data_IF_804828835669
#
_entry.id   IF_804828835669
#
_cell.length_a   1.000
_cell.length_b   1.000
_cell.length_c   1.000
_cell.angle_alpha   90.00
_cell.angle_beta   90.00
_cell.angle_gamma   90.00
#
_symmetry.space_group_name_H-M   'P 1'
#
loop_
_entity.id
_entity.type
_entity.pdbx_description
1 polymer ?
#
# COMPACT_ATOMS: atom_id res chain seq x y z
N UNK A 1 -20.74 -11.04 9.57
CA UNK A 1 -19.94 -9.74 9.10
C UNK A 1 -19.65 -9.18 8.30
N UNK A 2 -19.31 -8.06 8.14
CA UNK A 2 -19.51 -7.34 7.00
C UNK A 2 -17.82 -7.24 6.09
N UNK A 3 -18.05 -7.16 4.78
CA UNK A 3 -16.64 -6.95 3.68
C UNK A 3 -17.00 -6.07 3.09
N UNK A 4 -15.95 -5.63 2.69
CA UNK A 4 -16.48 -4.00 2.12
C UNK A 4 -14.98 -4.25 0.66
N UNK A 5 -15.58 -4.25 -0.53
CA UNK A 5 -15.06 -4.75 -1.92
C UNK A 5 -14.49 -3.50 -2.29
N UNK A 6 -13.01 -3.18 -2.66
CA UNK A 6 -12.46 -1.65 -3.26
C UNK A 6 -12.05 -2.29 -4.73
N UNK A 7 -11.55 -1.24 -5.57
CA UNK A 7 -10.64 -1.84 -6.81
C UNK A 7 -9.29 -0.73 -6.40
N UNK A 8 -8.13 -1.03 -6.61
CA UNK A 8 -6.90 -0.70 -6.98
C UNK A 8 -6.89 -0.21 -8.06
N UNK A 9 -5.65 0.66 -8.28
CA UNK A 9 -5.20 1.15 -9.54
C UNK A 9 -5.27 0.52 -10.71
N UNK A 10 -5.09 -0.22 -11.04
CA UNK A 10 -5.37 -1.57 -11.93
C UNK A 10 -6.45 -2.27 -12.34
N UNK A 11 -7.42 -2.26 -11.16
CA UNK A 11 -8.50 -3.13 -11.15
C UNK A 11 -8.19 -4.20 -10.32
N UNK A 12 -7.38 -4.37 -9.53
CA UNK A 12 -7.04 -4.83 -8.63
C UNK A 12 -8.36 -5.11 -7.27
N UNK A 13 -8.50 -6.12 -7.13
CA UNK A 13 -9.73 -6.17 -6.14
C UNK A 13 -9.57 -6.73 -4.62
N UNK A 14 -9.53 -5.75 -4.03
CA UNK A 14 -9.35 -5.52 -2.60
C UNK A 14 -10.90 -5.84 -1.99
N UNK A 15 -10.40 -6.64 -0.78
CA UNK A 15 -11.35 -6.57 0.09
C UNK A 15 -10.97 -6.30 1.52
N UNK A 16 -11.45 -5.13 2.30
CA UNK A 16 -11.72 -4.76 3.46
C UNK A 16 -12.32 -5.93 4.52
N UNK A 17 -11.80 -6.57 5.40
CA UNK A 17 -12.84 -7.43 6.62
C UNK A 17 -12.96 -6.49 7.82
N UNK A 18 -13.68 -6.23 8.10
CA UNK A 18 -14.33 -5.59 9.91
C UNK A 18 -12.98 -5.87 10.53
N UNK A 19 -12.87 -5.69 11.98
CA UNK A 19 -12.06 -5.60 12.85
C UNK A 19 -13.22 -7.05 13.31
N UNK A 20 -11.90 -7.90 13.54
CA UNK A 20 -12.29 -9.53 14.63
C UNK A 20 -11.81 -9.46 15.85
N UNK A 21 -12.83 -10.60 16.61
CA UNK A 21 -11.94 -10.93 17.77
C UNK A 21 -11.04 -12.14 17.83
N UNK A 22 -11.13 -13.05 16.83
CA UNK A 22 -10.93 -14.45 16.20
C UNK A 22 -10.56 -14.47 15.40
N UNK A 23 -9.46 -14.87 14.94
CA UNK A 23 -8.43 -14.97 13.00
C UNK A 23 -9.51 -16.43 12.75
N UNK A 24 -10.26 -17.27 13.35
CA UNK A 24 -11.23 -17.93 12.65
C UNK A 24 -12.14 -16.99 12.11
N UNK A 25 -13.01 -16.10 12.72
CA UNK A 25 -13.71 -14.96 11.44
C UNK A 25 -13.34 -14.66 10.48
N UNK A 26 -11.94 -13.94 10.42
CA UNK A 26 -11.21 -13.25 9.45
C UNK A 26 -11.61 -14.50 8.54
N UNK A 27 -10.88 -15.48 8.67
CA UNK A 27 -10.38 -17.15 7.75
C UNK A 27 -11.88 -17.61 6.78
N UNK A 28 -13.00 -17.05 7.90
CA UNK A 28 -14.57 -17.63 7.21
C UNK A 28 -15.01 -16.51 6.62
N UNK A 29 -14.60 -14.96 6.78
CA UNK A 29 -15.51 -14.29 6.07
C UNK A 29 -14.68 -13.77 4.91
N UNK A 30 -13.22 -14.52 4.87
CA UNK A 30 -12.33 -14.32 4.09
C UNK A 30 -12.70 -15.56 2.53
N UNK A 31 -13.24 -16.67 3.60
CA UNK A 31 -13.13 -17.98 2.40
C UNK A 31 -14.57 -17.61 2.02
N UNK A 32 -15.44 -16.92 2.50
CA UNK A 32 -16.85 -17.01 1.91
C UNK A 32 -17.05 -15.63 0.81
N UNK A 33 -15.61 -14.52 1.25
CA UNK A 33 -15.40 -13.43 0.12
C UNK A 33 -15.22 -14.32 -1.19
N UNK A 34 -13.99 -15.33 -0.92
CA UNK A 34 -13.61 -16.15 -2.55
C UNK A 34 -14.37 -17.12 -3.05
N UNK A 35 -15.15 -17.11 -2.60
CA UNK A 35 -16.39 -18.46 -2.93
C UNK A 35 -17.49 -17.38 -4.08
N UNK A 36 -17.95 -16.04 -3.24
CA UNK A 36 -18.81 -15.30 -3.66
C UNK A 36 -17.86 -14.89 -5.19
N UNK A 37 -16.90 -14.53 -5.24
CA UNK A 37 -16.07 -13.73 -6.35
C UNK A 37 -15.88 -14.47 -7.53
N UNK A 38 -15.52 -15.62 -7.20
CA UNK A 38 -15.06 -16.59 -7.93
C UNK A 38 -16.55 -16.94 -8.91
N UNK A 39 -17.66 -16.80 -8.12
CA UNK A 39 -18.92 -17.61 -8.84
C UNK A 39 -19.44 -16.82 -9.34
N UNK A 40 -18.74 -15.16 -9.55
CA UNK A 40 -19.26 -14.16 -10.36
C UNK A 40 -18.35 -14.02 -11.39
N UNK A 41 -17.24 -14.38 -11.05
CA UNK A 41 -15.75 -14.41 -12.21
C UNK A 41 -15.74 -15.06 -12.98
N UNK A 42 -16.05 -16.91 -12.64
CA UNK A 42 -16.40 -17.79 -13.74
C UNK A 42 -17.74 -17.15 -14.99
N UNK A 43 -18.38 -16.29 -14.47
CA UNK A 43 -19.36 -15.87 -15.69
C UNK A 43 -19.27 -14.97 -16.63
N UNK A 44 -17.99 -14.60 -16.63
CA UNK A 44 -17.34 -14.06 -17.31
C UNK A 44 -16.35 -14.65 -17.74
N UNK A 45 -16.10 -15.68 -17.41
CA UNK A 45 -14.26 -16.49 -18.07
C UNK A 45 -13.16 -15.83 -17.19
N UNK A 46 -13.46 -15.17 -16.01
CA UNK A 46 -12.15 -14.78 -14.93
C UNK A 46 -11.68 -15.37 -14.54
N UNK A 47 -10.58 -15.56 -14.07
CA UNK A 47 -9.92 -16.01 -12.75
C UNK A 47 -9.39 -15.56 -12.01
N UNK A 48 -9.85 -15.47 -10.38
CA UNK A 48 -8.94 -14.69 -9.48
C UNK A 48 -7.28 -14.89 -9.53
N UNK A 49 -6.44 -14.62 -9.39
CA UNK A 49 -5.44 -14.61 -8.81
C UNK A 49 -4.78 -14.08 -7.49
N UNK A 50 -4.51 -15.27 -6.67
CA UNK A 50 -3.77 -14.64 -5.47
C UNK A 50 -2.50 -14.29 -5.10
N UNK A 51 -1.93 -13.67 -6.28
CA UNK A 51 -0.09 -13.50 -6.03
C UNK A 51 0.10 -11.91 -6.09
N UNK A 52 1.55 -12.28 -4.69
CA UNK A 52 1.55 -10.89 -5.05
C UNK A 52 2.42 -9.84 -5.66
N UNK A 53 1.99 -10.21 -6.89
CA UNK A 53 2.19 -9.71 -7.81
C UNK A 53 1.90 -10.25 -9.09
N UNK A 54 0.84 -9.39 -10.37
CA UNK A 54 0.56 -10.20 -10.89
C UNK A 54 1.59 -10.82 -12.26
N UNK A 55 1.33 -11.96 -12.29
CA UNK A 55 1.92 -12.60 -13.32
C UNK A 55 2.94 -12.84 -14.93
N UNK A 56 1.61 -12.13 -15.48
CA UNK A 56 1.91 -12.66 -16.55
C UNK A 56 1.91 -11.12 -17.54
N UNK A 57 1.25 -10.01 -17.27
CA UNK A 57 0.99 -8.84 -18.03
C UNK A 57 2.40 -8.07 -17.99
N UNK A 58 2.71 -6.81 -18.55
CA UNK A 58 4.08 -6.05 -18.27
C UNK A 58 3.16 -4.87 -17.44
N UNK A 59 3.40 -4.23 -16.34
CA UNK A 59 2.95 -3.14 -15.95
C UNK A 59 2.35 -2.29 -16.56
N UNK A 60 2.73 -1.63 -17.94
CA UNK A 60 2.68 -0.55 -18.70
C UNK A 60 1.43 -1.56 -19.32
N UNK A 61 1.13 -2.58 -19.79
CA UNK A 61 -0.01 -2.91 -20.06
C UNK A 61 -1.12 -2.63 -19.95
N UNK A 62 -1.33 -2.30 -18.44
CA UNK A 62 -2.38 -2.65 -17.44
C UNK A 62 -2.61 -0.98 -17.43
N UNK A 63 -3.81 -0.59 -17.72
CA UNK A 63 -4.78 0.46 -17.49
C UNK A 63 -5.43 0.67 -15.87
N UNK A 64 -4.46 1.93 -15.84
CA UNK A 64 -5.47 2.30 -14.86
C UNK A 64 -6.80 3.26 -14.81
N UNK A 65 -7.72 2.40 -13.50
CA UNK A 65 -9.02 2.73 -13.86
C UNK A 65 -9.46 4.02 -13.56
N UNK A 66 -10.48 4.61 -13.94
CA UNK A 66 -10.37 6.03 -14.13
C UNK A 66 -11.25 7.02 -12.86
N UNK A 67 -10.44 6.54 -11.93
CA UNK A 67 -9.98 7.70 -10.61
C UNK A 67 -9.06 8.69 -10.20
N UNK A 68 -9.34 9.89 -10.52
CA UNK A 68 -8.64 11.51 -10.40
C UNK A 68 -7.44 10.91 -9.40
N UNK A 69 -7.42 10.43 -8.52
CA UNK A 69 -6.12 10.34 -7.30
C UNK A 69 -5.50 9.07 -7.81
N UNK A 70 -5.88 8.54 -8.90
CA UNK A 70 -4.80 7.27 -9.20
C UNK A 70 -3.54 8.07 -10.29
N UNK A 71 -4.35 8.77 -11.60
CA UNK A 71 -3.92 9.84 -12.46
C UNK A 71 -2.57 10.72 -11.54
N UNK A 72 -2.99 10.99 -10.67
CA UNK A 72 -2.16 11.88 -9.60
C UNK A 72 -1.00 11.10 -9.13
N UNK A 73 -1.53 10.13 -8.39
CA UNK A 73 -0.30 9.06 -7.87
C UNK A 73 0.83 8.68 -8.91
N UNK A 74 0.29 8.35 -10.47
CA UNK A 74 0.89 8.02 -11.33
C UNK A 74 2.18 9.42 -11.91
N UNK A 75 1.37 10.23 -11.58
CA UNK A 75 1.95 11.24 -12.33
C UNK A 75 3.15 11.91 -11.04
N UNK A 76 2.93 11.98 -9.52
CA UNK A 76 3.86 11.88 -8.64
C UNK A 76 5.38 10.98 -8.64
N UNK A 77 4.58 9.42 -9.09
CA UNK A 77 5.80 8.70 -8.93
C UNK A 77 6.34 8.67 -9.97
N UNK A 78 5.89 8.70 -10.97
CA UNK A 78 7.35 9.23 -11.80
C UNK A 78 8.26 9.66 -11.99
N UNK A 79 7.81 11.19 -10.79
CA UNK A 79 8.79 12.26 -10.71
C UNK A 79 10.08 11.20 -9.41
N UNK A 80 9.59 10.71 -8.84
CA UNK A 80 10.46 10.02 -7.44
C UNK A 80 11.12 8.91 -7.40
N UNK A 81 10.44 8.33 -8.54
CA UNK A 81 10.78 6.75 -8.46
C UNK A 81 10.87 5.40 -9.83
N UNK A 82 11.86 4.75 -9.78
CA UNK A 82 11.96 3.91 -10.99
C UNK A 82 10.82 3.07 -11.34
N UNK A 83 10.37 1.95 -9.79
CA UNK A 83 9.66 1.25 -9.81
C UNK A 83 7.67 1.30 -9.34
N UNK A 84 7.61 2.67 -9.50
CA UNK A 84 6.17 2.73 -8.84
C UNK A 84 5.00 2.34 -10.28
N UNK A 85 5.44 2.20 -10.82
CA UNK A 85 3.98 1.56 -12.12
C UNK A 85 3.99 -0.18 -12.08
N UNK A 86 5.26 -0.61 -11.39
CA UNK A 86 4.66 -1.98 -11.09
C UNK A 86 4.44 -1.72 -9.80
N UNK A 87 4.63 -0.93 -8.86
CA UNK A 87 3.77 -0.99 -7.80
C UNK A 87 2.32 -0.82 -7.49
N UNK A 88 2.15 0.35 -8.63
CA UNK A 88 0.44 0.73 -8.36
C UNK A 88 -0.09 -0.02 -9.81
N UNK A 89 0.63 -0.96 -10.45
CA UNK A 89 -0.49 -1.59 -11.77
C UNK A 89 -0.02 -3.13 -11.36
N UNK A 90 0.57 -3.69 -11.15
CA UNK A 90 1.23 -5.17 -10.51
C UNK A 90 0.96 -5.46 -9.72
N UNK A 91 0.95 -5.01 -8.39
CA UNK A 91 1.38 -5.56 -7.41
C UNK A 91 -0.10 -5.77 -6.86
N UNK A 92 0.05 -7.02 -5.72
CA UNK A 92 -1.31 -6.68 -4.64
C UNK A 92 -0.01 -7.23 -3.50
N UNK A 93 -1.12 -7.09 -2.30
CA UNK A 93 -0.67 -7.22 -0.54
C UNK A 93 -1.79 -7.84 0.44
N UNK A 94 -1.44 -8.35 1.35
CA UNK A 94 -2.14 -8.53 2.87
C UNK A 94 -1.23 -7.46 3.43
N UNK A 95 -3.09 -6.46 4.38
CA UNK A 95 -2.66 -5.66 5.14
C UNK A 95 -3.02 -5.92 6.05
N UNK A 96 -2.65 -5.76 7.69
CA UNK A 96 -3.11 -6.66 8.81
C UNK A 96 -2.73 -4.67 9.95
N UNK A 97 -3.68 -4.93 10.38
CA UNK A 97 -4.11 -3.33 11.32
C UNK A 97 -3.89 -4.09 12.43
N UNK A 98 -3.05 -3.90 13.61
CA UNK A 98 -2.73 -4.28 14.62
C UNK A 98 -2.92 -2.67 15.82
N UNK A 99 -4.28 -2.74 16.78
CA UNK A 99 -4.27 -1.16 17.54
C UNK A 99 -3.24 -2.08 19.06
N UNK A 100 -2.96 -0.91 19.92
CA UNK A 100 -2.03 -0.22 20.44
C UNK A 100 -2.99 0.27 21.52
N UNK A 101 -2.44 0.60 22.57
CA UNK A 101 -3.01 0.58 24.40
C UNK A 101 -2.77 2.19 24.46
N UNK A 102 -1.23 2.15 24.25
CA UNK A 102 -0.69 3.60 24.73
C UNK A 102 0.74 3.71 24.10
N UNK A 103 1.22 4.89 23.92
CA UNK A 103 2.67 4.86 23.44
C UNK A 103 3.61 4.07 23.53
N UNK A 104 3.38 3.50 24.65
CA UNK A 104 4.71 2.20 24.97
C UNK A 104 4.20 1.37 23.95
N UNK A 105 3.03 0.79 24.06
CA UNK A 105 2.91 -0.49 23.23
C UNK A 105 2.74 -0.19 21.81
N UNK A 106 2.48 1.59 21.57
CA UNK A 106 2.94 1.94 20.02
C UNK A 106 4.18 1.93 19.78
N UNK A 107 5.24 2.01 20.18
CA UNK A 107 6.89 2.28 20.33
C UNK A 107 7.36 0.87 19.92
N UNK A 108 6.72 -0.18 21.32
CA UNK A 108 7.39 -1.53 21.08
C UNK A 108 6.80 -2.63 20.03
N UNK A 109 5.48 -1.97 19.41
CA UNK A 109 5.07 -2.86 17.93
C UNK A 109 5.48 -2.35 17.31
N UNK A 110 5.36 -1.01 17.05
CA UNK A 110 6.32 -0.52 15.70
C UNK A 110 7.55 -0.76 15.11
N UNK A 111 8.22 -0.88 16.33
CA UNK A 111 9.90 -1.21 16.64
C UNK A 111 9.78 -2.29 15.79
N UNK A 112 8.90 -3.69 16.56
CA UNK A 112 8.99 -5.21 16.54
C UNK A 112 8.63 -5.10 15.27
N UNK A 113 8.03 -4.29 14.40
CA UNK A 113 7.27 -4.76 12.82
C UNK A 113 8.61 -4.44 12.10
N UNK A 114 9.10 -3.24 12.50
CA UNK A 114 9.98 -2.81 11.56
C UNK A 114 11.21 -3.86 11.84
N UNK A 115 11.69 -4.51 12.43
CA UNK A 115 12.41 -5.20 13.16
C UNK A 115 12.15 -6.87 12.01
N UNK A 116 10.89 -7.20 12.49
CA UNK A 116 10.49 -8.78 11.70
C UNK A 116 10.72 -8.20 10.13
N UNK A 117 10.25 -7.11 9.85
CA UNK A 117 10.03 -7.28 8.41
C UNK A 117 10.27 -7.59 7.19
N UNK A 118 11.74 -7.90 7.29
CA UNK A 118 12.28 -8.77 6.58
C UNK A 118 12.02 -10.17 6.44
N UNK A 119 11.71 -10.52 7.78
CA UNK A 119 11.25 -12.22 7.71
C UNK A 119 9.93 -12.26 6.90
N UNK A 120 9.00 -11.54 7.54
CA UNK A 120 8.02 -11.49 6.90
C UNK A 120 7.66 -11.47 5.60
N UNK A 121 8.71 -10.83 4.46
CA UNK A 121 9.45 -10.53 3.38
C UNK A 121 9.04 -12.34 2.79
N UNK A 122 10.10 -12.69 3.54
CA UNK A 122 10.44 -14.02 3.53
C UNK A 122 9.57 -15.33 3.50
N UNK A 123 8.45 -14.98 4.34
CA UNK A 123 7.43 -15.83 4.51
C UNK A 123 6.51 -15.95 4.06
N UNK A 124 6.14 -14.53 3.30
CA UNK A 124 4.84 -14.46 2.48
C UNK A 124 5.09 -13.99 1.14
N UNK A 125 6.40 -14.09 0.55
CA UNK A 125 6.18 -14.43 -0.38
C UNK A 125 6.01 -15.05 -1.71
N UNK A 126 4.94 -14.34 -2.11
CA UNK A 126 4.34 -15.60 -3.31
C UNK A 126 4.12 -14.73 -4.82
N UNK A 127 5.42 -14.18 -5.19
CA UNK A 127 5.25 -13.38 -6.07
C UNK A 127 6.83 -14.24 -7.18
N UNK A 128 6.23 -15.33 -7.83
CA UNK A 128 7.32 -16.49 -8.03
C UNK A 128 7.89 -16.01 -9.68
N UNK A 129 6.49 -15.46 -10.63
CA UNK A 129 6.44 -15.22 -11.47
C UNK A 129 6.17 -13.61 -11.81
N UNK A 130 7.25 -12.80 -12.72
CA UNK A 130 7.12 -11.46 -12.54
C UNK A 130 7.24 -11.00 -14.00
N UNK A 131 6.33 -10.45 -14.59
CA UNK A 131 6.21 -10.07 -16.48
C UNK A 131 6.50 -11.52 -17.06
N UNK A 132 5.86 -12.43 -16.99
CA UNK A 132 5.70 -13.86 -18.00
C UNK A 132 7.44 -14.69 -17.73
N UNK A 133 8.18 -14.22 -16.51
CA UNK A 133 9.02 -14.75 -16.18
C UNK A 133 9.49 -15.01 -14.69
N UNK A 134 10.29 -16.35 -14.60
CA UNK A 134 10.27 -16.62 -13.50
C UNK A 134 11.29 -15.25 -12.65
N UNK A 135 10.79 -15.34 -11.43
CA UNK A 135 11.60 -14.49 -10.42
C UNK A 135 12.54 -14.81 -9.87
N UNK A 136 13.83 -14.84 -9.46
CA UNK A 136 14.84 -15.57 -9.66
C UNK A 136 15.59 -14.58 -8.50
N UNK A 137 15.28 -13.29 -7.85
CA UNK A 137 15.40 -12.83 -6.55
C UNK A 137 14.74 -13.12 -5.47
N UNK A 138 14.85 -12.37 -4.58
CA UNK A 138 14.31 -12.88 -2.99
C UNK A 138 13.42 -12.53 -2.62
N UNK A 139 12.66 -11.45 -3.37
CA UNK A 139 11.37 -11.01 -3.23
C UNK A 139 11.20 -9.68 -4.33
N UNK A 140 10.06 -10.13 -4.80
CA UNK A 140 9.88 -9.04 -6.17
C UNK A 140 9.09 -7.84 -6.17
N UNK A 141 8.26 -8.09 -4.55
CA UNK A 141 7.68 -6.88 -3.64
C UNK A 141 8.58 -6.23 -3.20
N UNK A 142 9.90 -6.58 -2.27
CA UNK A 142 10.83 -6.11 -1.69
C UNK A 142 11.33 -5.10 -2.71
N UNK A 143 11.62 -5.49 -4.02
CA UNK A 143 12.55 -4.95 -5.07
C UNK A 143 11.47 -3.70 -5.83
N UNK A 144 10.53 -4.16 -5.68
CA UNK A 144 9.56 -2.94 -6.45
C UNK A 144 9.56 -1.64 -5.21
N UNK A 145 9.14 -2.23 -4.06
CA UNK A 145 8.80 -0.76 -3.08
C UNK A 145 10.30 -0.04 -2.61
N UNK A 146 11.79 -1.10 -2.41
CA UNK A 146 12.65 -0.27 -2.73
C UNK A 146 13.34 0.91 -3.29
N UNK A 147 12.40 1.09 -4.58
CA UNK A 147 12.45 2.66 -5.58
C UNK A 147 11.07 2.45 -6.20
N UNK A 148 10.35 2.79 -5.13
CA UNK A 148 9.05 3.58 -5.47
C UNK A 148 8.98 5.17 -4.70
N UNK A 149 9.11 5.37 -3.64
CA UNK A 149 9.76 6.60 -3.01
C UNK A 149 10.59 6.41 -1.72
N UNK A 150 11.70 7.09 -1.48
CA UNK A 150 12.66 6.54 -0.92
C UNK A 150 12.01 7.21 0.24
N UNK A 151 11.02 8.86 0.45
CA UNK A 151 10.58 9.10 1.23
C UNK A 151 9.57 8.49 2.31
N UNK A 152 8.42 7.58 1.87
CA UNK A 152 7.45 6.88 1.92
C UNK A 152 7.84 5.10 2.47
N UNK A 153 8.53 4.45 1.83
CA UNK A 153 8.95 3.35 1.57
C UNK A 153 9.69 2.89 2.26
N UNK A 154 10.89 3.51 3.22
CA UNK A 154 11.83 2.86 3.51
C UNK A 154 11.42 2.42 5.49
N UNK A 155 12.00 1.67 5.51
CA UNK A 155 12.20 1.08 6.63
C UNK A 155 12.63 2.83 7.72
N UNK A 156 12.14 2.99 9.10
CA UNK A 156 12.23 3.50 9.59
C UNK A 156 13.77 3.36 10.89
N UNK A 157 14.49 3.83 10.06
CA UNK A 157 15.71 3.77 10.83
C UNK A 157 15.64 4.32 12.99
N UNK A 158 14.48 5.32 13.26
CA UNK A 158 14.53 6.29 14.09
C UNK A 158 13.71 5.07 14.99
N UNK A 159 13.05 3.89 14.03
CA UNK A 159 12.01 2.95 15.10
C UNK A 159 12.84 2.52 16.25
N UNK A 160 13.66 2.60 16.26
CA UNK A 160 14.89 1.53 17.32
C UNK A 160 15.73 2.93 17.71
N UNK A 161 15.08 3.85 18.13
CA UNK A 161 15.72 4.78 18.89
C UNK A 161 15.02 4.89 20.48
N UNK A 162 16.01 5.06 21.46
CA UNK A 162 15.47 4.46 22.93
C UNK A 162 14.13 5.70 23.44
N UNK A 163 14.19 6.76 22.60
CA UNK A 163 13.07 7.78 22.73
C UNK A 163 12.15 7.54 21.85
N UNK A 164 11.57 6.87 20.86
CA UNK A 164 10.62 6.99 19.57
C UNK A 164 9.41 6.63 20.09
N UNK A 165 8.53 7.31 20.09
CA UNK A 165 7.34 7.62 20.45
C UNK A 165 6.33 8.11 19.42
N UNK A 166 5.08 8.66 20.05
CA UNK A 166 4.22 9.37 18.85
C UNK A 166 4.43 10.67 18.40
N UNK A 167 5.12 11.13 19.52
CA UNK A 167 6.28 13.03 18.54
C UNK A 167 7.00 12.40 17.82
N UNK A 168 7.55 11.93 17.80
CA UNK A 168 8.81 11.12 16.31
C UNK A 168 8.36 11.01 15.32
N UNK A 169 7.10 10.00 15.78
CA UNK A 169 6.51 9.22 14.52
C UNK A 169 5.42 10.66 13.86
N UNK A 170 4.39 11.18 14.54
CA UNK A 170 4.06 12.31 13.86
C UNK A 170 4.78 13.18 13.21
N UNK A 171 5.99 13.77 13.86
CA UNK A 171 7.32 14.76 13.15
C UNK A 171 7.69 13.63 11.99
N UNK A 172 7.95 12.86 11.20
CA UNK A 172 8.41 11.66 10.19
C UNK A 172 6.98 11.77 9.46
N UNK A 173 5.47 11.56 9.62
CA UNK A 173 5.20 11.80 9.05
C UNK A 173 4.64 13.35 8.49
N UNK A 174 4.65 13.95 9.12
CA UNK A 174 4.20 15.69 8.93
C UNK A 174 5.68 15.79 8.07
N UNK A 175 6.89 15.39 7.68
CA UNK A 175 7.72 15.92 7.24
C UNK A 175 7.49 15.64 5.19
N UNK A 176 6.42 14.55 5.34
CA UNK A 176 6.45 13.95 3.90
C UNK A 176 5.49 14.69 3.20
N UNK A 177 5.84 15.06 1.81
CA UNK A 177 4.71 15.64 1.19
C UNK A 177 3.58 15.00 0.55
N UNK A 178 2.24 15.56 1.21
CA UNK A 178 1.22 14.43 0.82
C UNK A 178 1.59 14.61 -0.89
N UNK A 179 0.93 13.88 -1.67
CA UNK A 179 0.52 13.73 -2.90
C UNK A 179 -0.45 14.39 -4.23
N UNK A 180 -1.71 14.96 -2.50
CA UNK A 180 -2.77 15.29 -2.96
C UNK A 180 -3.21 15.46 -1.51
N UNK A 181 -4.05 16.46 -1.58
CA UNK A 181 -5.37 16.60 -0.45
C UNK A 181 -6.77 16.57 -1.27
N UNK A 182 -7.93 16.43 -0.02
CA UNK A 182 -8.99 16.41 -0.80
C UNK A 182 -9.85 17.48 -0.58
N UNK A 183 -10.58 18.41 -1.35
CA UNK A 183 -11.01 19.60 -1.53
C UNK A 183 -12.79 18.97 -1.79
N UNK A 184 -13.81 18.45 -0.74
CA UNK A 184 -14.58 17.91 -1.36
C UNK A 184 -14.71 16.61 -2.17
N UNK A 185 -14.72 16.57 -3.58
CA UNK A 185 -14.74 15.56 -4.27
C UNK A 185 -13.21 15.91 -5.10
N UNK A 186 -12.99 16.87 -5.13
CA UNK A 186 -11.55 17.47 -5.67
C UNK A 186 -10.36 17.12 -5.41
N UNK A 187 -9.58 16.55 -5.93
CA UNK A 187 -8.06 16.19 -5.25
C UNK A 187 -6.91 17.94 -5.91
N UNK A 188 -6.00 18.37 -4.98
CA UNK A 188 -5.73 19.14 -4.86
C UNK A 188 -3.98 18.75 -4.97
N UNK A 189 -3.21 19.10 -6.04
CA UNK A 189 -1.89 18.91 -5.62
C UNK A 189 -1.08 19.52 -4.81
N UNK A 190 0.13 19.19 -4.23
CA UNK A 190 0.51 19.66 -2.74
C UNK A 190 1.60 20.30 -3.42
N UNK A 191 2.45 19.66 -4.70
CA UNK A 191 3.63 19.86 -4.83
C UNK A 191 4.56 19.20 -4.00
N UNK A 192 5.64 20.08 -3.38
CA UNK A 192 6.72 19.54 -2.25
C UNK A 192 6.26 20.21 -1.19
N UNK A 193 5.44 20.77 -0.90
CA UNK A 193 4.85 21.23 0.36
C UNK A 193 4.76 19.94 1.42
N UNK A 194 4.81 20.22 3.17
CA UNK A 194 5.13 18.94 3.66
C UNK A 194 3.68 18.98 4.24
N UNK A 195 3.18 17.63 4.99
CA UNK A 195 1.79 17.88 5.80
C UNK A 195 1.92 19.17 6.68
N UNK A 196 3.10 19.20 7.50
CA UNK A 196 3.55 20.65 8.52
C UNK A 196 3.23 21.71 7.92
N UNK A 197 3.67 21.93 6.67
CA UNK A 197 3.92 23.24 5.90
C UNK A 197 1.97 23.71 5.43
N UNK A 198 1.10 22.31 4.95
CA UNK A 198 0.20 22.79 5.07
C UNK A 198 -1.35 23.06 6.19
N UNK A 199 -0.54 22.14 7.44
CA UNK A 199 -1.27 22.34 8.49
C UNK A 199 -1.01 23.87 8.79
N UNK A 200 0.09 24.28 8.77
CA UNK A 200 0.68 25.76 9.30
C UNK A 200 -0.35 27.14 8.55
N UNK A 201 -1.30 26.79 7.46
CA UNK A 201 -1.94 27.65 6.39
C UNK A 201 -1.31 28.16 4.87
N UNK A 202 -0.15 27.50 4.97
CA UNK A 202 0.47 28.18 4.17
C UNK A 202 -0.27 27.70 2.76
N UNK A 203 -0.59 28.60 1.55
CA UNK A 203 -1.67 28.67 0.09
C UNK A 203 -0.39 27.57 -0.70
N UNK A 204 -1.18 26.83 -1.07
CA UNK A 204 -1.23 25.65 -2.26
C UNK A 204 -1.28 26.48 -3.22
N UNK A 205 -0.13 26.59 -4.00
CA UNK A 205 0.10 27.22 -4.92
C UNK A 205 -0.16 26.19 -6.08
N UNK A 206 -1.15 25.88 -7.12
CA UNK A 206 -1.23 25.38 -8.26
C UNK A 206 -0.14 25.67 -9.20
N UNK A 207 1.20 24.44 -9.38
CA UNK A 207 2.09 24.87 -10.21
C UNK A 207 3.14 24.88 -9.52
N UNK A 208 3.77 24.41 -8.25
CA UNK A 208 4.90 23.98 -7.86
C UNK A 208 5.73 23.25 -7.73
#
# INVERSE_FOLDING_TARGET
>A
GRVYITLEPAAQIETSIVPCAEIEDIKNLYMSFNERINNILLKYSYTLVTSGYQPFSKAEELTLIPKERYYLMDEYFKSVGTNAMWMMRGSASVQVNIDYFDETDFSEKYRLANLLSPLFYLITDNADVFEGKKYNGFSARSMIWQNVDGKRCELSAEAFDKGFGFKEYAEWVCSVPPIFIMNGDSCIKTGKKTAEQIFDGREINEGE
#
